data_IF_381602155129
#
_entry.id   IF_381602155129
#
_cell.length_a   1.000
_cell.length_b   1.000
_cell.length_c   1.000
_cell.angle_alpha   90.00
_cell.angle_beta   90.00
_cell.angle_gamma   90.00
#
_symmetry.space_group_name_H-M   'P 1'
#
loop_
_entity.id
_entity.type
_entity.pdbx_description
1 polymer ?
#
# COMPACT_ATOMS: atom_id res chain seq x y z
N UNK A 1 16.63 -4.29 -48.10
CA UNK A 1 15.45 -4.80 -47.17
C UNK A 1 15.52 -5.11 -45.77
N UNK A 2 16.55 -5.27 -44.84
CA UNK A 2 17.19 -5.06 -43.60
C UNK A 2 16.70 -4.23 -42.93
N UNK A 3 17.52 -2.95 -43.53
CA UNK A 3 17.09 -1.43 -42.78
C UNK A 3 15.24 -0.83 -42.54
N UNK A 4 14.67 -1.47 -44.00
CA UNK A 4 13.13 -1.21 -43.67
C UNK A 4 12.57 -2.28 -42.86
N UNK A 5 13.16 -3.32 -42.57
CA UNK A 5 12.69 -4.44 -41.23
C UNK A 5 12.89 -3.92 -40.13
N UNK A 6 14.25 -3.36 -39.66
CA UNK A 6 14.47 -3.01 -38.68
C UNK A 6 13.81 -1.70 -38.37
N UNK A 7 13.69 -0.86 -39.00
CA UNK A 7 12.72 0.06 -38.79
C UNK A 7 11.23 -0.09 -38.55
N UNK A 8 10.76 -1.09 -39.35
CA UNK A 8 9.82 -1.69 -39.18
C UNK A 8 9.42 -2.32 -37.75
N UNK A 9 10.71 -2.79 -36.91
CA UNK A 9 10.71 -3.47 -35.88
C UNK A 9 10.85 -1.89 -34.53
N UNK A 10 11.89 -0.86 -34.74
CA UNK A 10 11.78 -0.09 -33.99
C UNK A 10 10.04 0.94 -33.67
N UNK A 11 9.05 0.85 -34.36
CA UNK A 11 8.21 1.25 -34.49
C UNK A 11 7.30 0.14 -33.63
N UNK A 12 6.97 -0.59 -34.16
CA UNK A 12 6.56 -1.48 -32.84
C UNK A 12 6.89 -1.97 -31.60
N UNK A 13 8.16 -1.80 -31.51
CA UNK A 13 8.86 -1.52 -30.10
C UNK A 13 8.26 -0.26 -29.29
N UNK A 14 8.25 0.86 -30.34
CA UNK A 14 7.80 1.96 -29.24
C UNK A 14 6.45 2.05 -29.24
N UNK A 15 5.34 1.65 -30.58
CA UNK A 15 4.23 1.74 -29.94
C UNK A 15 3.65 0.75 -28.64
N UNK A 16 4.44 -0.38 -28.17
CA UNK A 16 3.97 -1.02 -27.36
C UNK A 16 4.62 -0.75 -25.97
N UNK A 17 4.92 0.79 -25.92
CA UNK A 17 6.06 1.27 -24.52
C UNK A 17 4.27 1.59 -23.64
N UNK A 18 3.37 2.25 -24.70
CA UNK A 18 2.30 3.20 -23.94
C UNK A 18 1.27 2.02 -23.47
N UNK A 19 1.06 0.81 -23.33
CA UNK A 19 0.53 0.31 -22.12
C UNK A 19 0.41 0.53 -21.08
N UNK A 20 -1.09 0.56 -20.63
CA UNK A 20 -1.20 1.25 -19.01
C UNK A 20 -0.76 0.68 -18.09
N UNK A 21 -0.05 2.56 -17.85
CA UNK A 21 0.41 2.80 -16.56
C UNK A 21 0.23 2.79 -15.24
N UNK A 22 -0.21 1.67 -14.81
CA UNK A 22 -1.05 1.28 -13.61
C UNK A 22 -0.68 1.68 -12.17
N UNK A 23 -0.71 2.73 -11.28
CA UNK A 23 -0.24 2.81 -9.89
C UNK A 23 -0.26 1.47 -9.20
N UNK A 24 1.00 1.05 -8.84
CA UNK A 24 1.34 0.47 -7.74
C UNK A 24 0.19 0.17 -6.50
N UNK A 25 -0.58 -1.07 -6.11
CA UNK A 25 -0.95 -1.09 -4.98
C UNK A 25 -0.52 -1.01 -3.88
N UNK A 26 -1.24 -0.63 -2.91
CA UNK A 26 0.09 0.00 -1.69
C UNK A 26 0.04 -1.54 -1.21
N UNK A 27 2.03 -2.20 -1.21
CA UNK A 27 1.72 -2.73 -0.33
C UNK A 27 1.93 -2.84 1.47
N UNK A 28 1.13 -3.38 2.49
CA UNK A 28 1.74 -3.00 3.62
C UNK A 28 2.33 -4.34 4.09
N UNK A 29 2.92 -5.41 3.68
CA UNK A 29 3.42 -6.32 4.05
C UNK A 29 5.05 -6.70 4.87
N UNK A 30 5.77 -5.28 4.07
CA UNK A 30 6.90 -4.76 4.73
C UNK A 30 6.44 -4.19 6.17
N UNK A 31 5.41 -3.96 6.95
CA UNK A 31 5.46 -3.52 8.21
C UNK A 31 4.81 -4.86 8.86
N UNK A 32 5.31 -5.59 9.75
CA UNK A 32 4.29 -6.34 10.67
C UNK A 32 3.03 -5.68 11.58
N UNK A 33 3.63 -4.59 12.33
CA UNK A 33 2.58 -3.69 12.70
C UNK A 33 1.31 -3.62 12.42
N UNK A 34 1.16 -3.61 10.96
CA UNK A 34 0.20 -3.47 9.97
C UNK A 34 -0.72 -4.71 9.41
N UNK A 35 -0.10 -5.27 10.33
CA UNK A 35 -0.64 -6.78 9.35
C UNK A 35 -1.94 -7.01 9.85
N UNK A 36 -2.51 -6.75 11.25
CA UNK A 36 -3.79 -6.61 11.74
C UNK A 36 -4.99 -5.98 10.97
N UNK A 37 -4.46 -4.73 9.95
CA UNK A 37 -5.54 -3.91 9.26
C UNK A 37 -6.00 -5.12 8.19
N UNK A 38 -4.86 -5.78 7.73
CA UNK A 38 -5.62 -6.84 6.88
C UNK A 38 -6.21 -8.21 7.27
N UNK A 39 -5.39 -8.88 8.08
CA UNK A 39 -5.90 -9.78 9.13
C UNK A 39 -6.49 -9.56 9.97
N UNK A 40 -7.64 -9.63 10.78
CA UNK A 40 -8.32 -9.32 12.11
C UNK A 40 -7.59 -10.21 12.92
N UNK A 41 -7.58 -11.91 12.51
CA UNK A 41 -6.55 -12.60 13.33
C UNK A 41 -5.38 -12.29 13.95
N UNK A 42 -4.37 -11.80 13.25
CA UNK A 42 -3.24 -11.59 13.44
C UNK A 42 -2.86 -9.99 14.88
N UNK A 43 -4.15 -10.24 15.35
CA UNK A 43 -4.45 -8.85 16.66
C UNK A 43 -3.70 -9.14 17.64
N UNK A 44 -2.46 -8.70 18.37
CA UNK A 44 -2.38 -9.26 19.77
C UNK A 44 -0.53 -10.05 19.20
N UNK A 45 -0.97 -10.63 18.21
CA UNK A 45 -0.01 -12.08 18.14
C UNK A 45 1.52 -11.68 18.00
N UNK A 46 1.88 -10.32 18.41
CA UNK A 46 3.61 -9.51 18.25
C UNK A 46 3.22 -9.30 20.30
N UNK A 47 2.17 -9.33 20.60
CA UNK A 47 2.26 -8.50 21.99
C UNK A 47 0.65 -7.33 22.18
N UNK A 48 0.75 -6.87 22.94
CA UNK A 48 0.03 -5.52 23.62
C UNK A 48 0.84 -4.32 22.41
N UNK A 49 0.51 -3.42 22.01
CA UNK A 49 1.10 -3.00 20.86
C UNK A 49 0.20 -1.27 21.12
N UNK A 50 0.66 0.13 20.73
CA UNK A 50 0.09 1.27 20.33
C UNK A 50 1.30 1.74 19.08
N UNK A 51 0.39 1.85 18.08
CA UNK A 51 1.41 1.66 16.36
C UNK A 51 0.70 3.33 15.99
N UNK A 52 1.34 4.20 15.69
CA UNK A 52 0.88 5.16 14.61
C UNK A 52 1.54 4.88 13.51
N UNK A 53 1.59 4.86 12.39
CA UNK A 53 2.29 5.20 11.17
C UNK A 53 1.76 5.65 10.20
N UNK A 54 2.52 6.30 9.35
CA UNK A 54 2.59 6.82 8.10
C UNK A 54 3.02 6.93 6.80
N UNK A 55 2.46 6.20 6.35
CA UNK A 55 2.93 5.91 4.36
C UNK A 55 2.88 7.57 3.46
N UNK A 56 3.70 7.93 3.23
CA UNK A 56 3.75 8.63 1.64
C UNK A 56 4.14 8.16 0.56
N UNK A 57 3.50 8.16 -0.17
CA UNK A 57 3.94 7.47 -1.43
C UNK A 57 4.61 8.54 -2.34
N UNK A 58 5.50 8.29 -3.61
CA UNK A 58 6.03 9.41 -4.49
C UNK A 58 6.43 10.78 -3.86
N UNK A 59 7.50 10.34 -2.67
CA UNK A 59 8.08 11.83 -1.99
C UNK A 59 8.27 12.79 -2.63
N UNK A 60 7.50 13.95 -2.29
CA UNK A 60 7.99 15.49 -3.50
C UNK A 60 6.74 15.83 -4.15
N UNK A 61 6.35 14.73 -4.30
CA UNK A 61 5.18 15.18 -5.16
C UNK A 61 3.70 15.59 -4.76
N UNK A 62 3.32 16.96 -4.87
CA UNK A 62 1.85 17.26 -4.21
C UNK A 62 0.46 16.42 -4.36
N UNK A 63 -0.03 15.92 -4.12
CA UNK A 63 -1.49 15.51 -3.93
C UNK A 63 -0.97 14.02 -3.80
N UNK A 64 0.29 13.00 -3.82
CA UNK A 64 0.59 12.13 -3.88
C UNK A 64 0.26 11.18 -2.55
N UNK A 65 -0.29 10.00 -2.68
CA UNK A 65 -1.05 9.28 -1.86
C UNK A 65 -0.48 8.79 -0.76
N UNK A 66 -1.21 9.21 0.82
CA UNK A 66 -1.17 9.20 1.93
C UNK A 66 -1.98 8.13 2.71
N UNK A 67 -1.28 6.97 3.69
CA UNK A 67 -2.04 6.33 4.21
C UNK A 67 -1.68 6.66 5.94
N UNK A 68 -2.45 6.46 6.52
CA UNK A 68 -2.27 6.88 8.38
C UNK A 68 -2.22 5.47 8.44
N UNK A 69 -2.20 4.93 9.94
CA UNK A 69 -2.79 3.88 10.59
C UNK A 69 -2.57 4.06 12.06
N UNK A 70 -3.86 3.94 12.93
CA UNK A 70 -3.86 4.10 14.02
C UNK A 70 -4.22 2.59 14.69
N UNK A 71 -3.00 1.66 15.12
CA UNK A 71 -3.29 0.61 15.74
C UNK A 71 -3.19 0.37 17.47
N UNK A 72 -3.94 -0.41 18.02
CA UNK A 72 -4.35 -0.73 19.67
C UNK A 72 -4.53 -1.90 19.27
N UNK A 73 -3.42 -2.93 20.31
CA UNK A 73 -3.67 -4.46 20.51
C UNK A 73 -3.25 -4.43 22.07
N UNK A 74 -4.77 -5.19 22.66
CA UNK A 74 -4.87 -5.01 24.03
C UNK A 74 -4.20 -6.06 24.62
N UNK A 75 -3.45 -6.17 25.74
CA UNK A 75 -2.86 -7.01 26.52
C UNK A 75 -3.95 -8.67 26.80
N UNK A 76 -3.14 -9.89 26.10
CA UNK A 76 -4.19 -10.90 25.90
C UNK A 76 -4.42 -10.72 27.81
N UNK A 77 -5.64 -11.76 27.42
CA UNK A 77 -6.60 -12.45 28.33
C UNK A 77 -7.37 -13.58 27.93
N UNK A 78 -7.55 -14.51 29.16
CA UNK A 78 -7.88 -15.86 28.71
C UNK A 78 -7.84 -16.33 27.56
N UNK A 79 -6.72 -16.09 26.79
CA UNK A 79 -6.84 -16.54 25.68
C UNK A 79 -6.62 -15.99 24.16
N UNK A 80 -7.51 -14.51 24.65
CA UNK A 80 -8.44 -13.99 23.66
C UNK A 80 -7.22 -12.89 23.65
N UNK A 81 -7.29 -12.22 22.42
CA UNK A 81 -6.45 -10.77 22.30
C UNK A 81 -7.77 -10.16 21.33
N UNK A 82 -7.58 -8.91 21.84
CA UNK A 82 -8.67 -8.05 21.11
C UNK A 82 -8.26 -6.51 20.69
N UNK A 83 -8.24 -5.80 19.65
CA UNK A 83 -7.85 -4.79 19.52
C UNK A 83 -8.71 -3.74 18.16
N UNK A 84 -7.94 -2.95 18.01
CA UNK A 84 -8.68 -2.19 17.05
C UNK A 84 -7.19 -1.30 16.25
N UNK A 85 -7.85 -1.12 14.86
CA UNK A 85 -7.44 -0.23 13.79
C UNK A 85 -7.93 0.56 13.14
N UNK A 86 -7.55 1.67 12.72
CA UNK A 86 -8.23 2.74 12.24
C UNK A 86 -7.62 3.21 10.54
N UNK A 87 -7.51 3.33 10.05
CA UNK A 87 -6.81 3.21 8.18
C UNK A 87 -7.83 4.36 7.98
N UNK A 88 -6.45 5.37 7.95
CA UNK A 88 -7.24 7.04 6.73
C UNK A 88 -6.10 7.32 5.50
N UNK A 89 -6.82 6.60 4.54
CA UNK A 89 -6.14 7.35 3.28
C UNK A 89 -6.74 8.34 2.66
N UNK A 90 -5.67 8.79 2.12
CA UNK A 90 -6.06 10.16 1.04
C UNK A 90 -5.21 10.04 -0.49
N UNK A 91 -5.61 10.00 -1.38
CA UNK A 91 -4.91 10.21 -2.59
C UNK A 91 -5.64 10.80 -3.38
N UNK A 92 -4.92 12.15 -3.97
CA UNK A 92 -5.42 13.60 -4.70
C UNK A 92 -6.75 14.27 -4.01
N UNK A 93 -7.94 13.91 -4.07
CA UNK A 93 -8.90 14.38 -3.64
C UNK A 93 -9.90 13.49 -2.73
N UNK A 94 -9.48 12.13 -3.09
CA UNK A 94 -10.41 11.22 -1.99
C UNK A 94 -9.78 11.62 -0.90
N UNK A 95 -10.37 10.86 0.33
CA UNK A 95 -10.55 10.95 1.59
C UNK A 95 -11.26 9.44 2.07
N UNK A 96 -10.34 8.35 2.14
CA UNK A 96 -11.25 7.13 3.07
C UNK A 96 -11.26 6.85 4.06
N UNK A 97 -12.11 6.51 5.11
CA UNK A 97 -11.94 6.12 6.52
C UNK A 97 -12.33 5.20 6.37
N UNK A 98 -11.40 3.87 7.15
CA UNK A 98 -11.94 2.21 7.67
C UNK A 98 -11.69 2.09 9.01
#
# INVERSE_FOLDING_TARGET
>A
MFKKQLFSLLIIVFFSVFNEIKSQEASFIFNRTSFSVFNPAFTGSEGSIISFNRRTQWGNVEGAPKTNFLIYHMPKKNNVQLGFTAQNDRVFIENKTF
#
